data_IF_107848139673
#
_entry.id   IF_107848139673
#
_cell.length_a   1.000
_cell.length_b   1.000
_cell.length_c   1.000
_cell.angle_alpha   90.00
_cell.angle_beta   90.00
_cell.angle_gamma   90.00
#
_symmetry.space_group_name_H-M   'P 1'
#
loop_
_entity.id
_entity.type
_entity.pdbx_description
1 polymer ?
#
# COMPACT_ATOMS: atom_id res chain seq x y z
N UNK A 1 -0.62 22.52 2.05
CA UNK A 1 -1.40 23.23 0.81
C UNK A 1 -1.20 21.14 0.44
N UNK A 2 -2.43 20.49 0.63
CA UNK A 2 -2.86 19.36 0.23
C UNK A 2 -2.81 19.09 -1.43
N UNK A 3 -2.49 18.61 -2.49
CA UNK A 3 -1.97 18.54 -3.52
C UNK A 3 -3.47 18.28 -4.25
N UNK A 4 -4.24 17.10 -3.45
CA UNK A 4 -5.52 16.77 -3.95
C UNK A 4 -6.87 18.03 -4.16
N UNK A 5 -6.72 18.96 -3.26
CA UNK A 5 -7.15 20.03 -3.18
C UNK A 5 -7.12 21.11 -3.65
N UNK A 6 -5.75 21.16 -3.88
CA UNK A 6 -5.48 21.91 -5.07
C UNK A 6 -5.65 21.41 -6.20
N UNK A 7 -5.43 20.22 -6.82
CA UNK A 7 -6.26 19.85 -8.26
C UNK A 7 -7.75 19.81 -8.66
N UNK A 8 -8.30 19.60 -7.66
CA UNK A 8 -9.92 19.73 -7.31
C UNK A 8 -10.21 20.92 -7.53
N UNK A 9 -9.58 22.46 -6.93
CA UNK A 9 -10.20 23.56 -7.55
C UNK A 9 -9.57 23.86 -8.58
N UNK A 10 -8.21 23.62 -9.20
CA UNK A 10 -7.89 23.94 -10.45
C UNK A 10 -8.95 23.51 -11.37
N UNK A 11 -8.97 22.53 -11.40
CA UNK A 11 -10.18 21.51 -11.94
C UNK A 11 -11.74 22.32 -12.22
N UNK A 12 -12.08 22.80 -10.93
CA UNK A 12 -13.48 23.77 -11.47
C UNK A 12 -13.14 25.10 -11.47
N UNK A 13 -11.81 25.59 -11.30
CA UNK A 13 -11.34 27.33 -11.98
C UNK A 13 -11.29 27.12 -13.37
N UNK A 14 -10.63 26.19 -14.23
CA UNK A 14 -10.55 25.38 -15.45
C UNK A 14 -11.90 25.31 -16.24
N UNK A 15 -13.12 24.90 -15.93
CA UNK A 15 -13.82 24.57 -16.53
C UNK A 15 -14.86 25.69 -17.21
N UNK A 16 -14.84 26.63 -16.51
CA UNK A 16 -15.68 27.85 -17.74
C UNK A 16 -15.20 28.42 -18.87
N UNK A 17 -13.71 28.40 -18.78
CA UNK A 17 -12.99 28.74 -19.64
C UNK A 17 -12.37 28.06 -20.97
N UNK A 18 -12.70 26.15 -20.73
CA UNK A 18 -12.13 25.31 -21.19
C UNK A 18 -13.60 24.13 -22.29
N UNK A 19 -14.05 24.90 -23.38
CA UNK A 19 -15.00 24.53 -24.44
C UNK A 19 -14.23 23.45 -24.93
N UNK A 20 -13.44 22.29 -24.03
CA UNK A 20 -12.88 20.67 -24.80
C UNK A 20 -13.10 20.20 -23.01
N UNK A 21 -13.54 20.59 -22.67
CA UNK A 21 -14.10 20.43 -20.95
C UNK A 21 -12.88 20.10 -19.95
N UNK A 22 -12.63 19.67 -18.43
CA UNK A 22 -11.46 19.36 -17.81
C UNK A 22 -11.48 18.22 -16.90
N UNK A 23 -11.28 17.34 -17.10
CA UNK A 23 -10.87 16.18 -16.22
C UNK A 23 -9.81 16.21 -15.45
N UNK A 24 -10.66 15.87 -13.67
CA UNK A 24 -9.96 15.53 -12.75
C UNK A 24 -10.00 14.32 -12.55
N UNK A 25 -8.66 13.56 -12.54
CA UNK A 25 -8.64 11.76 -12.65
C UNK A 25 -8.93 11.07 -11.23
N UNK A 26 -9.36 12.44 -9.51
CA UNK A 26 -9.57 12.09 -8.88
C UNK A 26 -9.32 10.50 -8.12
N UNK A 27 -7.86 10.13 -8.21
CA UNK A 27 -7.64 8.65 -7.80
C UNK A 27 -8.17 8.41 -6.64
N UNK A 28 -8.62 8.98 -5.83
CA UNK A 28 -9.00 8.14 -4.35
C UNK A 28 -10.59 8.30 -4.19
N UNK A 29 -11.31 8.68 -4.95
CA UNK A 29 -12.77 8.62 -5.34
C UNK A 29 -13.22 8.29 -6.66
N UNK A 30 -12.32 7.86 -7.95
CA UNK A 30 -12.95 7.42 -8.79
C UNK A 30 -12.97 6.41 -8.81
N UNK A 31 -13.86 5.32 -8.85
CA UNK A 31 -13.38 4.02 -8.99
C UNK A 31 -13.27 3.28 -9.93
N UNK A 32 -13.15 3.93 -11.19
CA UNK A 32 -11.71 3.59 -12.38
C UNK A 32 -10.72 2.99 -11.90
N UNK A 33 -10.13 3.20 -10.70
CA UNK A 33 -9.04 2.93 -10.49
C UNK A 33 -8.92 1.53 -9.85
N UNK A 34 -9.87 1.31 -8.79
CA UNK A 34 -10.62 -0.17 -8.64
C UNK A 34 -10.95 -1.00 -9.77
N UNK A 35 -11.30 -0.54 -10.76
CA UNK A 35 -11.57 -1.29 -12.31
C UNK A 35 -10.57 -1.58 -12.87
N UNK A 36 -9.33 -0.98 -12.85
CA UNK A 36 -8.77 -0.54 -13.74
C UNK A 36 -7.38 -2.06 -12.82
N UNK A 37 -7.70 -2.52 -12.14
CA UNK A 37 -7.19 -3.72 -10.99
C UNK A 37 -7.93 -4.78 -10.66
N UNK A 38 -9.15 -4.60 -11.13
CA UNK A 38 -10.00 -5.40 -10.98
C UNK A 38 -9.91 -6.27 -12.43
N UNK A 39 -9.98 -5.57 -13.19
CA UNK A 39 -9.41 -6.05 -14.77
C UNK A 39 -8.40 -6.52 -15.43
N UNK A 40 -7.22 -6.13 -14.54
CA UNK A 40 -5.66 -6.20 -15.15
C UNK A 40 -4.97 -6.65 -13.64
N UNK A 41 -4.54 -6.10 -12.79
CA UNK A 41 -3.89 -7.06 -11.90
C UNK A 41 -4.18 -7.78 -11.34
N UNK A 42 -5.28 -8.00 -10.62
CA UNK A 42 -6.24 -8.94 -10.21
C UNK A 42 -6.38 -10.13 -11.13
N UNK A 43 -6.85 -10.09 -12.02
CA UNK A 43 -6.18 -11.11 -13.08
C UNK A 43 -4.52 -11.88 -13.66
N UNK A 44 -4.10 -10.49 -13.81
CA UNK A 44 -2.49 -11.01 -13.72
C UNK A 44 -2.40 -11.83 -12.61
N UNK A 45 -2.38 -10.87 -11.33
CA UNK A 45 -1.85 -12.29 -10.24
C UNK A 45 -2.80 -13.48 -10.60
N UNK A 46 -4.11 -14.08 -10.96
CA UNK A 46 -4.63 -15.29 -10.71
C UNK A 46 -4.06 -15.80 -11.83
N UNK A 47 -3.91 -15.24 -13.30
CA UNK A 47 -3.30 -15.77 -14.51
C UNK A 47 -1.62 -16.82 -13.77
N UNK A 48 -1.15 -15.68 -13.02
CA UNK A 48 0.80 -16.16 -12.98
C UNK A 48 0.63 -16.97 -12.21
N UNK A 49 0.02 -16.97 -11.14
CA UNK A 49 0.30 -17.82 -10.12
C UNK A 49 -0.86 -19.61 -10.98
N UNK A 50 -1.34 -19.48 -11.72
CA UNK A 50 -2.18 -20.69 -12.08
C UNK A 50 -2.86 -21.26 -11.03
N UNK A 51 -3.85 -20.26 -10.47
CA UNK A 51 -4.88 -20.02 -9.85
C UNK A 51 -4.37 -20.83 -8.58
N UNK A 52 -3.14 -20.08 -7.83
CA UNK A 52 -2.63 -21.30 -6.73
C UNK A 52 -2.45 -20.03 -5.67
N UNK A 53 -2.78 -19.20 -5.44
CA UNK A 53 -3.10 -17.87 -4.54
C UNK A 53 -3.64 -18.26 -3.57
N UNK A 54 -2.80 -18.26 -2.47
CA UNK A 54 -3.83 -18.80 -1.38
C UNK A 54 -3.95 -17.13 -0.64
N UNK A 55 -3.01 -16.87 -0.46
CA UNK A 55 -3.19 -15.15 -0.31
C UNK A 55 -2.51 -13.80 -0.59
N UNK A 56 -3.60 -12.71 -0.60
CA UNK A 56 -2.83 -11.66 -1.43
C UNK A 56 -2.74 -10.20 -0.10
N UNK A 57 -1.52 -9.56 0.04
CA UNK A 57 -1.52 -8.69 0.85
C UNK A 57 -0.83 -7.59 0.45
N UNK A 58 -1.32 -6.15 0.65
CA UNK A 58 -0.61 -4.92 0.63
C UNK A 58 -1.28 -3.68 0.97
N UNK A 59 -0.80 -2.80 1.18
CA UNK A 59 -1.14 -1.30 1.92
C UNK A 59 -2.04 -1.07 0.75
N UNK A 60 -2.68 0.32 1.67
CA UNK A 60 -3.41 0.74 0.97
C UNK A 60 -3.05 2.72 0.74
N UNK A 61 -2.92 3.09 -0.21
CA UNK A 61 -2.97 4.49 -0.66
C UNK A 61 -4.70 5.13 -0.99
N UNK A 62 -4.77 5.05 -1.77
CA UNK A 62 -6.22 5.36 -2.58
C UNK A 62 -7.18 3.89 -2.41
N UNK A 63 -6.67 3.00 -2.26
CA UNK A 63 -7.53 1.84 -2.14
C UNK A 63 -8.09 1.16 -3.00
N UNK A 64 -7.32 1.62 -4.52
CA UNK A 64 -8.03 0.35 -5.66
C UNK A 64 -7.13 -0.26 -6.14
N UNK A 65 -5.81 -1.01 -4.94
CA UNK A 65 -5.51 -1.69 -6.13
C UNK A 65 -5.93 -3.32 -4.77
N UNK A 66 -5.77 -2.87 -3.48
CA UNK A 66 -6.18 -3.81 -2.65
C UNK A 66 -8.10 -4.23 -3.23
N UNK A 67 -8.73 -3.17 -3.15
CA UNK A 67 -10.48 -2.81 -3.84
C UNK A 67 -10.30 -3.93 -4.98
N UNK A 68 -9.42 -3.42 -6.60
CA UNK A 68 -10.12 -4.71 -7.38
C UNK A 68 -9.09 -5.69 -7.57
N UNK A 69 -8.07 -5.93 -6.77
CA UNK A 69 -7.15 -7.35 -6.19
C UNK A 69 -8.28 -8.24 -6.07
N UNK A 70 -8.54 -7.98 -4.44
CA UNK A 70 -9.69 -8.33 -3.88
C UNK A 70 -10.83 -9.20 -4.32
N UNK A 71 -11.55 -8.10 -4.87
CA UNK A 71 -12.84 -8.39 -5.74
C UNK A 71 -12.69 -9.68 -6.51
N UNK A 72 -11.54 -9.59 -7.65
CA UNK A 72 -11.15 -10.44 -8.72
C UNK A 72 -10.60 -11.84 -8.04
N UNK A 73 -9.91 -11.51 -7.57
CA UNK A 73 -9.62 -13.14 -6.55
C UNK A 73 -10.73 -13.42 -5.54
N UNK A 74 -11.07 -12.65 -5.05
CA UNK A 74 -12.17 -13.57 -4.15
C UNK A 74 -13.53 -14.17 -5.15
N UNK A 75 -13.77 -13.52 -6.31
CA UNK A 75 -14.89 -14.14 -7.61
C UNK A 75 -14.15 -15.15 -7.76
N UNK A 76 -12.76 -15.74 -7.82
CA UNK A 76 -12.48 -16.80 -8.90
C UNK A 76 -12.24 -17.95 -7.52
N UNK A 77 -11.80 -17.29 -6.00
CA UNK A 77 -11.91 -18.63 -4.97
C UNK A 77 -12.15 -17.62 -3.66
N UNK A 78 -13.06 -17.73 -2.92
CA UNK A 78 -13.65 -17.42 -2.01
C UNK A 78 -12.65 -17.05 -0.31
N UNK A 79 -12.03 -18.31 -0.26
CA UNK A 79 -11.06 -19.06 0.23
C UNK A 79 -9.76 -17.84 0.06
N UNK A 80 -9.17 -17.27 -0.81
CA UNK A 80 -8.18 -16.79 -0.85
C UNK A 80 -8.17 -15.88 0.35
N UNK A 81 -7.46 -15.57 1.00
CA UNK A 81 -7.16 -14.17 2.06
C UNK A 81 -6.67 -13.11 2.06
N UNK A 82 -7.34 -12.13 2.14
CA UNK A 82 -7.35 -11.01 1.84
C UNK A 82 -6.94 -10.04 2.97
N UNK A 83 -5.54 -9.70 3.01
CA UNK A 83 -4.90 -9.18 4.24
C UNK A 83 -4.84 -7.27 4.12
N UNK A 84 -4.78 -6.61 4.63
CA UNK A 84 -4.15 -5.28 4.80
C UNK A 84 -3.07 -4.79 5.65
N UNK A 85 -1.87 -4.45 4.88
CA UNK A 85 -0.40 -4.32 5.80
C UNK A 85 -0.60 -2.60 5.52
N UNK A 86 -0.73 -2.12 6.73
CA UNK A 86 -1.02 -0.31 6.94
C UNK A 86 0.12 -0.01 7.85
N UNK A 87 0.58 1.17 8.13
CA UNK A 87 1.87 1.75 8.83
C UNK A 87 1.23 2.38 9.87
N UNK A 88 1.72 2.43 10.54
CA UNK A 88 1.99 3.14 11.84
C UNK A 88 0.87 4.77 11.32
N UNK A 89 0.58 5.22 11.77
CA UNK A 89 -0.10 6.52 11.08
C UNK A 89 -1.53 6.44 10.63
N UNK A 90 -1.79 5.40 9.85
CA UNK A 90 -3.11 5.00 9.37
C UNK A 90 -3.81 4.94 10.27
N UNK A 91 -5.29 5.03 9.87
CA UNK A 91 -6.56 4.49 10.52
C UNK A 91 -7.35 2.94 10.07
N UNK A 92 -6.51 3.09 8.54
CA UNK A 92 -7.18 1.67 8.28
C UNK A 92 -7.35 0.38 8.88
N UNK A 93 -6.34 0.00 9.45
CA UNK A 93 -5.67 -0.77 10.44
C UNK A 93 -6.96 -0.86 11.46
N UNK A 94 -7.25 -0.21 12.52
CA UNK A 94 -8.04 -0.06 13.30
C UNK A 94 -9.54 -0.48 13.10
N UNK A 95 -9.76 0.57 11.53
CA UNK A 95 -11.35 0.27 10.86
C UNK A 95 -11.65 -1.06 10.42
N UNK A 96 -10.48 -2.03 9.95
CA UNK A 96 -10.80 -3.08 9.66
C UNK A 96 -11.02 -3.89 11.22
N UNK A 97 -10.25 -3.85 12.24
CA UNK A 97 -10.10 -4.57 13.15
C UNK A 97 -11.49 -4.34 14.40
N UNK A 98 -11.40 -3.24 14.52
CA UNK A 98 -12.23 -2.53 15.30
C UNK A 98 -13.44 -1.86 14.72
N UNK A 99 -13.68 -1.18 13.32
CA UNK A 99 -14.49 -0.55 12.69
C UNK A 99 -14.73 0.78 13.58
N UNK A 100 -13.18 1.39 13.45
CA UNK A 100 -12.64 3.09 13.87
C UNK A 100 -11.89 3.60 13.25
N UNK A 101 -12.19 4.87 12.68
CA UNK A 101 -11.13 5.56 12.02
C UNK A 101 -10.29 5.88 13.17
N UNK A 102 -9.64 5.39 13.59
CA UNK A 102 -8.70 5.92 14.70
C UNK A 102 -6.66 5.59 14.39
N UNK A 103 -6.08 6.75 14.15
CA UNK A 103 -4.64 7.03 13.60
C UNK A 103 -3.94 6.55 15.23
N UNK A 104 -2.86 5.57 15.01
CA UNK A 104 -1.86 5.62 16.29
C UNK A 104 -0.79 5.27 15.94
N UNK A 105 0.63 5.90 16.45
CA UNK A 105 1.87 6.62 16.00
C UNK A 105 2.15 7.01 14.70
N UNK A 106 3.38 6.67 14.20
CA UNK A 106 3.52 7.53 12.90
C UNK A 106 4.39 6.35 12.22
N UNK A 107 4.73 7.31 10.39
CA UNK A 107 5.54 6.22 9.49
C UNK A 107 6.47 7.00 8.98
N UNK A 108 7.79 7.10 8.75
CA UNK A 108 8.06 7.83 7.69
C UNK A 108 7.76 7.89 6.20
N UNK A 109 7.01 6.32 5.81
CA UNK A 109 6.49 5.89 4.19
C UNK A 109 5.38 6.90 4.04
N UNK A 110 5.58 7.10 2.55
CA UNK A 110 4.79 8.00 1.59
C UNK A 110 3.86 7.27 0.84
N UNK A 111 2.82 7.60 0.52
CA UNK A 111 1.84 7.30 -0.76
C UNK A 111 0.97 6.12 -0.18
N UNK A 112 1.32 5.87 1.16
CA UNK A 112 -0.03 5.07 1.71
C UNK A 112 -0.47 4.99 2.96
N UNK A 113 -1.42 4.25 3.93
CA UNK A 113 -2.11 5.14 5.02
C UNK A 113 -3.24 6.00 4.63
N UNK A 114 -4.32 6.10 5.25
CA UNK A 114 -4.97 6.98 5.37
C UNK A 114 -5.65 7.28 6.54
N UNK A 115 -6.22 8.62 6.88
CA UNK A 115 -7.26 8.75 8.29
C UNK A 115 -8.42 8.59 7.69
N UNK A 116 -8.83 8.29 6.50
CA UNK A 116 -10.57 8.19 5.99
C UNK A 116 -10.63 7.11 4.96
N UNK A 117 -11.68 6.75 5.35
CA UNK A 117 -12.10 5.76 3.64
C UNK A 117 -12.40 6.24 2.64
N UNK A 118 -11.71 5.85 1.59
CA UNK A 118 -12.06 6.50 0.09
C UNK A 118 -12.87 5.68 -0.76
N UNK A 119 -13.57 6.32 -1.53
CA UNK A 119 -14.40 5.47 -2.67
C UNK A 119 -13.73 3.88 -3.28
N UNK A 120 -12.70 3.65 -3.62
CA UNK A 120 -12.15 3.01 -3.87
C UNK A 120 -11.78 1.89 -2.82
N UNK A 121 -11.94 2.29 -1.65
CA UNK A 121 -11.23 1.49 -0.29
C UNK A 121 -12.60 0.71 0.02
N UNK A 122 -13.51 1.21 0.01
CA UNK A 122 -14.66 1.06 0.20
C UNK A 122 -15.52 -0.58 0.10
N UNK A 123 -15.14 -1.01 -1.74
CA UNK A 123 -15.04 -2.32 -2.20
C UNK A 123 -14.77 -3.26 -1.52
N UNK A 124 -13.12 -2.74 -1.22
CA UNK A 124 -12.39 -3.69 -0.49
C UNK A 124 -12.87 -4.78 0.03
N UNK A 125 -12.52 -6.26 -0.48
CA UNK A 125 -12.78 -7.26 0.31
C UNK A 125 -11.96 -8.22 1.40
N UNK A 126 -11.19 -7.40 2.25
CA UNK A 126 -10.22 -7.68 3.53
C UNK A 126 -11.04 -7.92 4.33
N UNK A 127 -10.40 -9.62 4.88
CA UNK A 127 -10.46 -10.70 5.70
C UNK A 127 -10.08 -10.26 7.07
N UNK A 128 -8.66 -9.41 7.18
CA UNK A 128 -7.99 -8.91 7.94
C UNK A 128 -7.04 -7.74 7.69
N UNK A 129 -6.00 -7.27 9.40
CA UNK A 129 -5.08 -6.60 8.76
C UNK A 129 -4.17 -6.80 9.75
N UNK A 130 -2.68 -6.16 9.22
CA UNK A 130 -1.56 -5.55 9.83
C UNK A 130 -1.07 -4.07 10.65
N UNK A 131 -0.70 -3.73 11.40
CA UNK A 131 -0.19 -2.49 12.05
C UNK A 131 1.21 -2.73 11.75
N UNK A 132 1.98 -2.07 10.65
CA UNK A 132 3.43 -2.56 10.57
C UNK A 132 4.22 -1.04 11.55
N UNK A 133 5.11 -0.90 12.00
CA UNK A 133 6.27 -0.05 11.95
C UNK A 133 7.50 0.41 11.36
N UNK A 134 7.95 1.20 11.05
CA UNK A 134 9.04 1.53 10.48
C UNK A 134 10.59 0.76 10.86
N UNK A 135 10.38 0.75 12.36
CA UNK A 135 11.46 -0.62 12.52
C UNK A 135 11.54 -1.66 12.10
N UNK A 136 10.48 -2.40 12.00
CA UNK A 136 10.18 -3.73 11.06
C UNK A 136 10.70 -3.71 9.77
N UNK A 137 9.79 -2.63 8.95
CA UNK A 137 9.81 -2.33 7.54
C UNK A 137 11.15 -2.00 6.92
N UNK A 138 12.12 -1.33 7.68
CA UNK A 138 13.09 -0.48 7.23
C UNK A 138 14.36 -1.71 6.72
N UNK A 139 14.92 -2.18 8.16
CA UNK A 139 15.25 -3.40 7.79
C UNK A 139 15.75 -4.50 7.13
N UNK A 140 14.03 -5.01 6.76
CA UNK A 140 14.41 -5.76 5.30
C UNK A 140 14.58 -5.15 4.04
N UNK A 141 14.19 -3.47 3.81
CA UNK A 141 14.71 -3.32 2.82
C UNK A 141 16.59 -3.08 2.65
N UNK A 142 17.12 -2.97 3.63
CA UNK A 142 18.23 -2.93 4.03
C UNK A 142 18.94 -3.96 3.77
N UNK A 143 18.00 -4.75 4.10
CA UNK A 143 18.77 -6.34 3.82
C UNK A 143 18.48 -7.10 2.48
N UNK A 144 17.17 -6.32 1.91
CA UNK A 144 17.28 -6.74 0.34
C UNK A 144 18.29 -5.98 -0.33
N UNK A 145 18.73 -4.49 -0.05
CA UNK A 145 19.75 -4.02 -1.03
C UNK A 145 20.65 -4.68 -0.79
N UNK A 146 21.21 -5.34 0.60
CA UNK A 146 22.88 -5.54 0.54
C UNK A 146 22.67 -7.35 -0.06
N UNK A 147 21.87 -8.22 -0.04
CA UNK A 147 21.98 -9.37 0.21
C UNK A 147 21.39 -10.30 -1.46
N UNK A 148 20.30 -9.04 -2.01
CA UNK A 148 19.40 -9.27 -3.26
C UNK A 148 20.11 -8.39 -4.32
N UNK A 149 20.65 -6.79 -4.08
CA UNK A 149 20.44 -6.24 -4.92
C UNK A 149 19.24 -5.26 -5.28
N UNK A 150 18.17 -5.41 -4.25
CA UNK A 150 16.91 -4.75 -4.73
C UNK A 150 16.73 -3.46 -3.86
N UNK A 151 16.65 -2.48 -4.12
CA UNK A 151 16.42 -1.29 -3.84
C UNK A 151 15.29 -0.61 -3.88
N UNK A 152 14.48 -1.30 -3.12
CA UNK A 152 12.70 -0.69 -3.21
C UNK A 152 12.68 0.22 -2.15
N UNK A 153 11.17 1.36 -2.39
CA UNK A 153 10.51 2.22 -1.56
C UNK A 153 9.98 1.51 -0.61
N UNK A 154 9.62 2.82 0.70
CA UNK A 154 9.02 2.61 2.00
C UNK A 154 7.75 1.91 2.06
N UNK A 155 7.29 2.07 1.13
CA UNK A 155 5.92 1.10 1.12
C UNK A 155 5.82 -0.64 1.00
N UNK A 156 7.22 -0.80 -0.32
CA UNK A 156 7.57 -1.90 -0.36
C UNK A 156 7.58 -2.63 1.03
N UNK A 157 8.38 -2.27 1.99
CA UNK A 157 9.08 -2.79 3.44
C UNK A 157 7.95 -2.78 4.20
N UNK A 158 6.76 -1.93 3.90
CA UNK A 158 5.29 -2.49 4.66
C UNK A 158 5.27 -3.55 4.31
N UNK A 159 4.88 -3.69 3.20
CA UNK A 159 3.85 -4.91 2.07
C UNK A 159 4.41 -6.41 2.68
N UNK A 160 5.63 -6.46 2.41
CA UNK A 160 6.83 -7.43 2.75
C UNK A 160 7.08 -7.78 4.37
N UNK A 161 6.90 -6.87 5.25
CA UNK A 161 6.82 -7.29 6.49
C UNK A 161 5.40 -7.68 7.01
N UNK A 162 4.18 -7.32 6.22
CA UNK A 162 2.90 -7.60 6.39
C UNK A 162 2.95 -9.76 5.52
N UNK A 163 3.35 -9.30 4.34
CA UNK A 163 3.26 -10.41 4.00
C UNK A 163 4.37 -11.91 4.77
N UNK A 164 5.44 -11.53 5.59
CA UNK A 164 6.40 -12.49 6.03
C UNK A 164 5.31 -12.75 7.42
N UNK A 165 4.75 -11.75 8.19
CA UNK A 165 3.88 -11.59 9.39
C UNK A 165 2.82 -12.96 8.56
N UNK A 166 2.12 -13.11 7.42
CA UNK A 166 0.77 -13.72 7.04
C UNK A 166 1.65 -15.08 6.73
N UNK A 167 2.60 -15.31 6.27
CA UNK A 167 3.29 -16.73 6.04
C UNK A 167 3.52 -17.12 7.18
N UNK A 168 3.58 -16.53 8.14
CA UNK A 168 3.93 -17.55 9.56
C UNK A 168 2.83 -17.77 10.30
N UNK A 169 1.65 -17.01 9.92
CA UNK A 169 0.28 -16.92 10.07
C UNK A 169 0.21 -18.52 9.37
N UNK A 170 -0.28 -18.45 8.30
CA UNK A 170 -0.45 -19.10 7.30
C UNK A 170 -0.16 -20.48 7.23
N UNK A 171 0.95 -20.55 7.66
CA UNK A 171 2.51 -22.11 8.00
C UNK A 171 3.03 -22.09 6.25
N UNK A 172 3.61 -23.13 6.04
CA UNK A 172 4.50 -23.76 5.04
C UNK A 172 3.85 -23.87 3.71
N UNK A 173 3.90 -24.45 2.76
CA UNK A 173 3.30 -24.89 1.27
C UNK A 173 2.16 -23.44 0.77
N UNK A 174 2.08 -21.89 1.23
CA UNK A 174 1.09 -21.06 1.18
C UNK A 174 1.85 -20.77 0.00
N UNK A 175 0.96 -20.00 -0.96
CA UNK A 175 1.84 -18.75 -2.04
C UNK A 175 0.97 -17.65 -1.92
N UNK A 176 1.83 -16.87 -1.09
CA UNK A 176 1.27 -15.41 -0.91
C UNK A 176 1.51 -14.50 -1.72
N UNK A 177 0.57 -13.49 -2.34
CA UNK A 177 1.23 -12.40 -3.28
C UNK A 177 1.01 -11.34 -2.68
N UNK A 178 2.01 -10.41 -2.84
CA UNK A 178 1.70 -9.09 -2.08
C UNK A 178 2.63 -7.94 -3.24
N UNK A 179 2.40 -6.21 -3.39
CA UNK A 179 3.10 -5.81 -4.20
C UNK A 179 4.77 -4.93 -4.01
N UNK A 180 5.19 -4.73 -4.74
CA UNK A 180 6.47 -4.20 -4.70
C UNK A 180 6.36 -2.74 -5.62
N UNK A 181 5.86 -1.45 -4.64
CA UNK A 181 5.41 -0.48 -5.48
C UNK A 181 6.27 0.37 -6.32
N UNK A 182 7.57 0.65 -6.04
CA UNK A 182 8.34 1.47 -6.22
C UNK A 182 9.65 1.02 -5.83
N UNK A 183 10.93 2.38 -6.29
CA UNK A 183 12.14 2.47 -5.91
C UNK A 183 12.25 2.88 -5.33
N UNK A 184 13.73 2.97 -4.27
CA UNK A 184 14.38 3.95 -3.08
C UNK A 184 14.62 5.02 -3.53
N UNK A 185 14.58 5.57 -4.93
CA UNK A 185 15.08 6.51 -5.40
C UNK A 185 14.52 7.99 -4.77
N UNK A 186 12.93 7.66 -4.25
CA UNK A 186 12.55 8.52 -4.24
C UNK A 186 12.10 9.52 -2.75
N UNK A 187 12.71 8.18 -2.13
CA UNK A 187 13.26 8.06 -1.00
C UNK A 187 14.63 8.31 0.01
N UNK A 188 15.32 8.43 -1.33
CA UNK A 188 16.69 8.47 -0.10
C UNK A 188 16.84 9.52 0.61
N UNK A 189 16.22 10.78 0.78
CA UNK A 189 16.72 11.68 1.70
C UNK A 189 15.48 10.96 2.81
N UNK A 190 15.37 10.13 3.39
CA UNK A 190 14.71 9.87 4.68
C UNK A 190 15.37 8.09 4.60
N UNK A 191 15.48 7.37 3.71
CA UNK A 191 15.94 6.24 4.09
C UNK A 191 17.62 5.98 4.38
N UNK A 192 18.30 7.20 3.37
CA UNK A 192 19.30 7.06 3.58
C UNK A 192 20.23 8.26 3.89
N UNK A 193 19.67 8.69 4.86
CA UNK A 193 20.18 10.09 5.21
C UNK A 193 20.09 9.70 7.15
N UNK A 194 21.04 9.73 7.72
CA UNK A 194 21.76 9.47 8.99
C UNK A 194 21.20 10.19 9.94
N UNK A 195 20.92 11.54 9.73
CA UNK A 195 20.92 12.32 10.32
C UNK A 195 18.70 12.03 10.93
N UNK A 196 18.14 12.26 9.75
CA UNK A 196 16.93 12.23 10.12
C UNK A 196 16.79 10.69 10.26
N UNK A 197 17.27 9.22 10.36
CA UNK A 197 17.01 8.21 11.08
C UNK A 197 17.27 8.91 12.45
N UNK A 198 18.14 9.28 12.60
CA UNK A 198 18.94 9.28 14.40
C UNK A 198 17.55 10.11 15.11
N UNK A 199 17.26 11.32 14.25
CA UNK A 199 15.78 12.67 14.38
C UNK A 199 14.72 11.41 15.06
N UNK A 200 14.43 10.10 13.91
CA UNK A 200 13.33 9.53 13.71
C UNK A 200 13.43 8.31 14.97
N UNK A 201 14.87 7.91 15.68
CA UNK A 201 15.20 6.80 16.64
C UNK A 201 15.36 5.65 15.88
N UNK A 202 15.30 5.56 14.35
CA UNK A 202 14.99 4.29 13.13
C UNK A 202 16.38 3.63 13.11
N UNK A 203 16.73 2.56 12.87
CA UNK A 203 17.75 1.81 12.96
C UNK A 203 17.88 1.47 11.80
N UNK A 204 19.51 1.58 11.55
CA UNK A 204 19.96 1.81 9.85
C UNK A 204 21.69 0.53 10.09
N UNK A 205 22.09 0.16 9.07
CA UNK A 205 23.10 -0.04 8.74
C UNK A 205 24.21 0.96 8.46
N UNK A 206 25.28 0.22 9.32
CA UNK A 206 26.65 1.00 9.42
C UNK A 206 27.06 1.82 8.10
N UNK A 207 27.02 1.06 6.81
CA UNK A 207 27.42 1.31 5.26
C UNK A 207 26.62 3.40 5.04
N UNK A 208 25.27 3.46 5.89
CA UNK A 208 24.72 4.63 5.38
C UNK A 208 25.19 5.33 6.72
N UNK A 209 26.16 6.71 5.86
CA UNK A 209 27.31 7.29 6.57
C UNK A 209 26.35 9.00 7.13
#
# INVERSE_FOLDING_TARGET
>A
NNFVKVASRLADELRPSNNNGVIWANQFDNVANAKGHYEGTGKEIWDQTDGKVDAFICSSGTGGTISGVSNALKEKNKNIKIYLSDPKGSSLYNYIKHGELKSEGNSITEGIGSSRITKNFENAKIDDAFSIDDHEALPILYDLIKNEGLSLGTSCGINIAGAIRLGKELGPGKTIVTILCDKSDKYASKMFNKKFLDEKGLNYPDWIK
#
